data_IF_060902319479
#
_entry.id   IF_060902319479
#
_cell.length_a   1.000
_cell.length_b   1.000
_cell.length_c   1.000
_cell.angle_alpha   90.00
_cell.angle_beta   90.00
_cell.angle_gamma   90.00
#
_symmetry.space_group_name_H-M   'P 1'
#
loop_
_entity.id
_entity.type
_entity.pdbx_description
1 polymer ?
#
# COMPACT_ATOMS: atom_id res chain seq x y z
N UNK A 1 21.32 -10.57 20.74
CA UNK A 1 21.33 -10.81 21.20
C UNK A 1 21.08 -10.54 21.02
N UNK A 2 20.93 -11.07 21.15
CA UNK A 2 20.80 -10.69 21.44
C UNK A 2 20.44 -10.14 21.22
N UNK A 3 20.03 -10.00 21.06
CA UNK A 3 19.79 -9.49 21.33
C UNK A 3 19.27 -10.04 20.16
N UNK A 4 19.37 -9.72 19.87
CA UNK A 4 18.86 -9.86 18.83
C UNK A 4 18.47 -9.70 18.67
N UNK A 5 18.52 -10.92 18.01
CA UNK A 5 17.83 -10.45 17.17
C UNK A 5 16.93 -10.11 16.99
N UNK A 6 16.72 -9.14 17.34
CA UNK A 6 16.05 -7.86 16.39
C UNK A 6 16.42 -7.75 14.84
N UNK A 7 17.84 -7.75 14.66
CA UNK A 7 18.50 -7.79 13.47
C UNK A 7 17.69 -8.18 12.52
N UNK A 8 17.38 -9.80 12.81
CA UNK A 8 16.87 -10.56 11.58
C UNK A 8 15.32 -9.95 11.64
N UNK A 9 14.70 -9.74 12.35
CA UNK A 9 13.42 -9.38 12.66
C UNK A 9 13.16 -7.94 11.62
N UNK A 10 14.41 -7.03 12.00
CA UNK A 10 14.15 -6.31 11.25
C UNK A 10 14.36 -6.21 9.92
N UNK A 11 15.27 -6.77 9.65
CA UNK A 11 15.50 -7.03 7.92
C UNK A 11 14.29 -7.61 7.56
N UNK A 12 13.64 -8.87 8.44
CA UNK A 12 12.64 -9.05 7.44
C UNK A 12 11.29 -8.08 7.05
N UNK A 13 11.25 -7.22 8.40
CA UNK A 13 10.36 -6.13 7.98
C UNK A 13 10.92 -5.05 7.25
N UNK A 14 12.07 -4.68 7.00
CA UNK A 14 12.49 -3.99 5.66
C UNK A 14 12.35 -4.70 4.36
N UNK A 15 12.47 -6.29 4.23
CA UNK A 15 12.32 -6.50 2.78
C UNK A 15 10.76 -7.02 2.40
N UNK A 16 10.20 -6.75 3.18
CA UNK A 16 8.44 -6.64 3.35
C UNK A 16 7.91 -5.46 3.01
N UNK A 17 8.32 -4.35 3.32
CA UNK A 17 7.58 -3.26 3.40
C UNK A 17 8.66 -2.53 1.85
N UNK A 18 9.53 -3.25 1.68
CA UNK A 18 10.12 -3.19 0.09
C UNK A 18 9.00 -3.95 -1.13
N UNK A 19 8.90 -5.03 -0.87
CA UNK A 19 8.15 -5.54 -1.79
C UNK A 19 6.77 -4.51 -1.79
N UNK A 20 6.18 -4.41 -0.84
CA UNK A 20 4.84 -3.50 -0.89
C UNK A 20 5.44 -2.32 -1.48
N UNK A 21 6.37 -1.72 -1.60
CA UNK A 21 6.68 -0.38 -2.52
C UNK A 21 6.70 -0.87 -3.69
N UNK A 22 7.48 -1.82 -3.96
CA UNK A 22 7.73 -2.26 -5.34
C UNK A 22 6.80 -2.37 -5.47
N UNK A 23 5.71 -2.90 -5.31
CA UNK A 23 4.17 -3.52 -6.15
C UNK A 23 3.61 -2.15 -6.45
N UNK A 24 3.62 -1.28 -5.62
CA UNK A 24 3.17 -0.15 -5.96
C UNK A 24 3.92 0.85 -6.94
N UNK A 25 4.95 0.39 -7.07
CA UNK A 25 5.85 1.30 -7.68
C UNK A 25 5.98 1.62 -9.58
N UNK A 26 5.19 1.10 -9.91
CA UNK A 26 4.67 1.36 -11.47
C UNK A 26 3.40 1.96 -11.82
N UNK A 27 3.54 2.56 -12.58
CA UNK A 27 2.49 3.68 -13.12
C UNK A 27 1.23 3.19 -12.62
N UNK A 28 1.08 1.99 -13.40
CA UNK A 28 -0.26 1.46 -13.72
C UNK A 28 -1.26 1.28 -12.14
N UNK A 29 0.08 0.72 -11.22
CA UNK A 29 -0.45 -0.40 -9.79
C UNK A 29 -0.32 1.21 -9.13
N UNK A 30 0.25 2.38 -9.32
CA UNK A 30 0.12 3.63 -8.47
C UNK A 30 -1.10 4.35 -8.78
N UNK A 31 -1.82 4.03 -9.72
CA UNK A 31 -3.37 4.87 -10.65
C UNK A 31 -3.57 3.53 -9.74
N UNK A 32 -3.97 2.40 -9.64
CA UNK A 32 -4.81 1.69 -9.28
C UNK A 32 -5.12 1.58 -7.70
N UNK A 33 -3.99 2.33 -6.95
CA UNK A 33 -4.05 2.88 -5.25
C UNK A 33 -4.86 3.75 -5.32
N UNK A 34 -4.24 4.79 -6.09
CA UNK A 34 -5.14 6.23 -5.55
C UNK A 34 -6.09 6.04 -5.86
N UNK A 35 -6.95 5.38 -7.11
CA UNK A 35 -8.48 4.79 -7.37
C UNK A 35 -9.13 4.31 -6.31
N UNK A 36 -8.29 3.27 -5.91
CA UNK A 36 -9.10 2.34 -4.56
C UNK A 36 -9.37 3.35 -3.13
N UNK A 37 -8.28 4.09 -3.06
CA UNK A 37 -8.11 5.40 -2.64
C UNK A 37 -9.55 6.29 -2.18
N UNK A 38 -9.80 6.65 -3.55
CA UNK A 38 -10.78 7.56 -3.24
C UNK A 38 -11.95 6.95 -2.91
N UNK A 39 -12.09 6.10 -2.96
CA UNK A 39 -13.29 4.84 -3.31
C UNK A 39 -13.57 4.26 -2.12
N UNK A 40 -13.08 4.34 -0.79
CA UNK A 40 -12.70 3.84 0.31
C UNK A 40 -13.56 4.42 0.74
N UNK A 41 -14.41 3.69 2.08
CA UNK A 41 -14.48 2.31 2.19
C UNK A 41 -14.97 0.95 1.25
N UNK A 42 -15.92 1.74 0.58
CA UNK A 42 -16.90 0.69 -0.68
C UNK A 42 -15.65 -0.36 -1.44
N UNK A 43 -14.82 0.66 -1.89
CA UNK A 43 -14.30 0.19 -2.88
C UNK A 43 -14.69 -0.08 -4.49
N UNK A 44 -14.46 -0.88 -5.57
CA UNK A 44 -14.56 -0.93 -6.63
C UNK A 44 -14.71 -2.20 -7.46
N UNK A 45 -15.87 -2.21 -8.10
CA UNK A 45 -15.53 -3.36 -9.17
C UNK A 45 -14.65 -3.67 -10.30
N UNK A 46 -13.99 -4.55 -10.39
CA UNK A 46 -13.03 -4.85 -11.45
C UNK A 46 -13.50 -3.96 -12.82
N UNK A 47 -14.82 -3.96 -13.10
CA UNK A 47 -15.42 -3.28 -14.09
C UNK A 47 -14.80 -1.92 -14.06
N UNK A 48 -15.57 -1.51 -12.76
CA UNK A 48 -15.62 0.16 -12.52
C UNK A 48 -13.97 0.64 -12.42
N UNK A 49 -13.22 -0.16 -12.11
CA UNK A 49 -11.48 0.20 -12.07
C UNK A 49 -11.11 0.39 -13.44
N UNK A 50 -11.64 -0.59 -14.30
CA UNK A 50 -10.98 -0.73 -16.03
C UNK A 50 -11.54 0.25 -16.44
N UNK A 51 -13.37 0.91 -16.27
CA UNK A 51 -14.02 1.66 -17.53
C UNK A 51 -12.84 3.05 -16.74
N UNK A 52 -12.55 3.42 -15.46
CA UNK A 52 -11.99 4.93 -15.01
C UNK A 52 -10.49 4.42 -15.55
N UNK A 53 -9.70 3.65 -15.32
CA UNK A 53 -8.22 3.65 -16.10
C UNK A 53 -7.98 3.05 -17.43
N UNK A 54 -9.00 2.18 -18.15
CA UNK A 54 -8.65 2.15 -19.49
C UNK A 54 -8.20 1.07 -19.60
N UNK A 55 -7.15 0.14 -18.44
CA UNK A 55 -6.76 -0.97 -18.74
C UNK A 55 -7.17 -1.92 -18.76
N UNK A 56 -6.85 -3.12 -19.95
CA UNK A 56 -7.40 -3.95 -20.49
C UNK A 56 -7.69 -4.94 -19.11
N UNK A 57 -8.56 -6.22 -19.37
CA UNK A 57 -9.21 -6.60 -18.29
C UNK A 57 -7.90 -7.54 -17.76
N UNK A 58 -7.38 -8.04 -18.61
CA UNK A 58 -6.34 -9.39 -17.95
C UNK A 58 -5.25 -8.54 -17.31
N UNK A 59 -4.59 -7.83 -18.27
CA UNK A 59 -3.64 -6.76 -17.44
C UNK A 59 -3.82 -6.42 -16.07
N UNK A 60 -5.30 -5.77 -15.96
CA UNK A 60 -5.95 -5.28 -14.92
C UNK A 60 -5.86 -6.20 -13.69
N UNK A 61 -6.27 -7.43 -14.31
CA UNK A 61 -6.53 -8.54 -12.81
C UNK A 61 -5.13 -8.79 -12.74
N UNK A 62 -4.32 -8.81 -13.47
CA UNK A 62 -2.68 -9.20 -13.52
C UNK A 62 -2.21 -8.29 -12.20
N UNK A 63 -2.52 -6.83 -12.03
CA UNK A 63 -2.08 -5.44 -11.44
C UNK A 63 -2.66 -6.10 -9.75
N UNK A 64 -3.83 -6.58 -9.84
CA UNK A 64 -4.71 -6.21 -8.52
C UNK A 64 -4.01 -7.49 -8.48
N UNK A 65 -3.53 -8.62 -8.35
CA UNK A 65 -3.01 -9.82 -7.70
C UNK A 65 -1.89 -9.59 -7.32
N UNK A 66 -1.21 -8.76 -7.81
CA UNK A 66 0.34 -7.95 -7.32
C UNK A 66 -0.13 -7.54 -5.97
N UNK A 67 -0.97 -6.15 -5.67
CA UNK A 67 -1.20 -5.82 -5.04
C UNK A 67 -1.68 -6.33 -3.80
N UNK A 68 -2.74 -7.14 -4.50
CA UNK A 68 -3.72 -8.14 -3.09
C UNK A 68 -2.29 -8.95 -2.41
N UNK A 69 -1.46 -9.24 -2.96
CA UNK A 69 -0.69 -10.70 -2.62
C UNK A 69 0.55 -9.71 -1.84
N UNK A 70 0.76 -8.67 -2.10
CA UNK A 70 1.31 -7.53 -0.56
C UNK A 70 0.24 -6.93 0.37
N UNK A 71 -0.75 -7.18 0.21
CA UNK A 71 -1.81 -6.86 1.06
C UNK A 71 -1.72 -5.30 1.54
N UNK A 72 -1.73 -5.02 0.17
CA UNK A 72 -1.70 -3.49 -0.22
C UNK A 72 -3.57 -3.04 -0.34
N UNK A 73 -4.45 -4.22 -1.53
CA UNK A 73 -5.66 -4.29 -1.23
C UNK A 73 -6.57 -5.54 -0.77
N UNK A 74 -7.85 -5.12 -0.59
CA UNK A 74 -8.68 -6.32 0.26
C UNK A 74 -9.69 -6.59 -1.04
N UNK A 75 -10.23 -7.93 -1.00
CA UNK A 75 -11.47 -8.01 -2.18
C UNK A 75 -12.19 -8.36 -1.53
N UNK A 76 -13.85 -8.37 -1.64
CA UNK A 76 -14.70 -8.94 -0.41
C UNK A 76 -15.87 -9.22 -1.80
N UNK A 77 -16.34 -10.10 -1.52
CA UNK A 77 -17.37 -10.48 -2.23
C UNK A 77 -18.55 -10.42 -1.61
N UNK A 78 -19.49 -9.63 -2.80
CA UNK A 78 -21.19 -9.49 -2.55
C UNK A 78 -21.67 -10.03 -4.00
N UNK A 79 -22.82 -10.80 -3.77
CA UNK A 79 -23.50 -11.09 -4.79
C UNK A 79 -22.52 -12.08 -5.45
N UNK A 80 -22.60 -12.10 -7.05
CA UNK A 80 -21.76 -12.59 -7.79
C UNK A 80 -21.03 -11.01 -8.01
N UNK A 81 -20.32 -10.17 -7.23
CA UNK A 81 -19.55 -9.26 -7.98
C UNK A 81 -18.26 -9.28 -6.72
N UNK A 82 -17.08 -8.90 -7.21
CA UNK A 82 -15.87 -8.93 -5.99
C UNK A 82 -15.47 -7.37 -6.15
N UNK A 83 -15.39 -7.10 -4.65
CA UNK A 83 -15.27 -5.72 -4.61
C UNK A 83 -14.19 -5.36 -4.32
N UNK A 84 -13.39 -4.48 -4.39
CA UNK A 84 -11.75 -4.25 -4.34
C UNK A 84 -11.49 -2.82 -3.51
N UNK A 85 -10.72 -3.08 -2.55
CA UNK A 85 -10.61 -2.24 -1.56
C UNK A 85 -9.27 -1.58 -1.58
N UNK A 86 -8.80 -0.17 -1.01
CA UNK A 86 -7.87 -0.16 -0.31
C UNK A 86 -7.67 -0.85 0.93
N UNK A 87 -6.34 -1.27 1.21
CA UNK A 87 -5.93 -1.86 2.89
C UNK A 87 -5.43 -0.46 3.15
N UNK A 88 -6.65 0.42 4.05
CA UNK A 88 -5.64 1.43 4.38
C UNK A 88 -4.80 1.34 5.81
N UNK A 89 -5.03 0.26 6.55
CA UNK A 89 -4.48 0.00 7.80
C UNK A 89 -2.72 -0.13 7.15
N UNK A 90 -2.91 -1.04 6.28
CA UNK A 90 -1.39 -1.25 5.72
C UNK A 90 -0.53 -0.05 5.09
N UNK A 91 -1.65 0.32 4.50
CA UNK A 91 -0.71 1.43 4.12
C UNK A 91 -0.66 2.66 4.74
N UNK A 92 -1.18 2.80 6.33
CA UNK A 92 -0.62 3.68 7.01
C UNK A 92 0.58 3.14 7.82
N UNK A 93 0.47 1.91 8.10
CA UNK A 93 1.51 0.98 8.66
C UNK A 93 3.20 1.44 7.43
N UNK A 94 2.47 1.24 6.60
CA UNK A 94 3.94 1.18 5.03
C UNK A 94 4.65 2.25 5.51
N UNK A 95 3.55 3.43 5.74
CA UNK A 95 4.02 4.87 5.19
C UNK A 95 4.59 5.30 7.22
N UNK A 96 3.70 4.95 8.15
CA UNK A 96 4.27 5.21 9.27
C UNK A 96 6.08 4.81 9.49
N UNK A 97 6.08 3.24 8.98
CA UNK A 97 7.60 3.15 8.78
C UNK A 97 8.62 3.36 8.24
N UNK A 98 8.06 4.68 7.64
CA UNK A 98 9.42 5.18 6.77
C UNK A 98 9.55 6.14 7.10
N UNK A 99 8.62 6.69 8.08
CA UNK A 99 8.45 7.81 8.47
C UNK A 99 9.57 7.77 9.98
N UNK A 100 9.05 6.70 10.16
CA UNK A 100 9.53 6.67 11.55
C UNK A 100 11.33 6.89 11.79
N UNK A 101 11.41 7.15 10.84
CA UNK A 101 12.99 7.42 11.04
C UNK A 101 13.35 8.72 10.55
N UNK A 102 12.55 9.40 10.36
CA UNK A 102 12.66 11.26 9.70
C UNK A 102 13.03 11.88 11.08
N UNK A 103 14.63 12.48 10.91
CA UNK A 103 15.15 13.32 11.59
C UNK A 103 15.82 12.52 12.86
N UNK A 104 15.94 11.50 12.99
CA UNK A 104 16.42 11.25 14.06
C UNK A 104 17.69 11.11 14.38
N UNK A 105 18.27 11.74 13.16
CA UNK A 105 19.78 11.91 13.48
C UNK A 105 19.99 13.57 13.47
N UNK A 106 19.24 14.28 13.30
CA UNK A 106 19.17 15.18 13.15
C UNK A 106 17.86 16.38 14.05
N UNK A 107 18.65 16.85 15.50
CA UNK A 107 17.52 17.11 16.61
C UNK A 107 17.02 18.66 15.94
N UNK A 108 17.48 19.29 15.11
CA UNK A 108 17.27 20.50 14.76
C UNK A 108 16.32 20.50 14.26
N UNK A 109 15.53 19.23 13.85
CA UNK A 109 14.39 19.69 13.09
C UNK A 109 13.24 18.16 13.72
N UNK A 110 12.02 18.97 14.39
CA UNK A 110 10.94 18.65 14.87
C UNK A 110 10.47 17.30 13.95
N UNK A 111 10.31 16.19 14.35
CA UNK A 111 9.51 15.34 12.88
C UNK A 111 7.84 15.31 13.29
N UNK A 112 7.50 15.68 14.31
CA UNK A 112 5.85 16.09 13.95
C UNK A 112 5.75 17.74 13.25
N UNK A 113 6.50 18.12 12.71
CA UNK A 113 6.83 19.50 12.02
C UNK A 113 6.62 19.27 10.43
N UNK A 114 7.19 18.07 10.52
CA UNK A 114 7.24 17.49 9.43
C UNK A 114 5.49 16.55 8.71
N UNK A 115 5.65 15.57 9.58
CA UNK A 115 4.54 14.91 9.18
C UNK A 115 3.31 15.54 9.40
N UNK A 116 2.95 16.30 10.00
CA UNK A 116 2.04 17.67 10.31
C UNK A 116 1.30 18.17 9.22
N UNK A 117 1.81 18.11 8.13
CA UNK A 117 1.67 18.78 6.82
C UNK A 117 0.50 18.22 6.52
N UNK A 118 -1.05 18.11 6.84
CA UNK A 118 -1.91 17.93 6.72
C UNK A 118 -2.92 18.80 6.34
#
# INVERSE_FOLDING_TARGET
GDSHMPDSSTTETIARYADMFSAMGTEPRLRIMRLLLSAHPGGMTVTEVNSELGIPSSTLSHHLEKLRNESLIQVRREGTFLWYSANTETLAELLSFLYAECCTRNKAIEPNAIVCCK
#
